data_IF_497666396720
#
_entry.id   IF_497666396720
#
_cell.length_a   1.000
_cell.length_b   1.000
_cell.length_c   1.000
_cell.angle_alpha   90.00
_cell.angle_beta   90.00
_cell.angle_gamma   90.00
#
_symmetry.space_group_name_H-M   'P 1'
#
loop_
_entity.id
_entity.type
_entity.pdbx_description
1 polymer ?
#
# COMPACT_ATOMS: atom_id res chain seq x y z
N UNK A 1 -6.12 -42.40 19.25
CA UNK A 1 -6.52 -41.35 19.68
C UNK A 1 -4.31 -40.32 18.94
N UNK A 2 -3.91 -39.69 18.12
CA UNK A 2 -3.52 -39.05 17.64
C UNK A 2 -3.83 -38.09 16.59
N UNK A 3 -5.12 -37.73 16.36
CA UNK A 3 -5.51 -36.55 15.33
C UNK A 3 -5.70 -35.13 15.63
N UNK A 4 -5.76 -35.10 17.30
CA UNK A 4 -5.86 -33.63 18.56
C UNK A 4 -5.15 -32.72 18.05
N UNK A 5 -3.43 -32.57 18.15
CA UNK A 5 -2.61 -32.10 18.27
C UNK A 5 -2.15 -31.03 16.89
N UNK A 6 -2.43 -31.40 15.80
CA UNK A 6 -2.28 -30.54 14.75
C UNK A 6 -2.80 -29.20 14.55
N UNK A 7 -4.18 -29.35 15.35
CA UNK A 7 -5.03 -28.01 15.00
C UNK A 7 -4.69 -26.66 15.90
N UNK A 8 -3.89 -27.02 16.90
CA UNK A 8 -3.68 -25.89 17.84
C UNK A 8 -2.46 -25.19 17.99
N UNK A 9 -1.74 -25.21 16.58
CA UNK A 9 -0.72 -25.17 16.42
C UNK A 9 -0.92 -23.51 15.41
N UNK A 10 -1.44 -24.22 14.20
CA UNK A 10 -1.66 -23.63 13.19
C UNK A 10 -2.72 -22.02 13.66
N UNK A 11 -3.32 -22.24 14.62
CA UNK A 11 -4.00 -21.32 15.42
C UNK A 11 -3.35 -19.92 16.05
N UNK A 12 -2.51 -20.73 16.46
CA UNK A 12 -1.69 -19.83 17.31
C UNK A 12 -0.50 -18.84 16.74
N UNK A 13 0.00 -19.35 15.29
CA UNK A 13 0.65 -18.59 14.33
C UNK A 13 0.13 -17.21 13.51
N UNK A 14 -1.60 -18.05 13.53
CA UNK A 14 -2.56 -17.01 12.66
C UNK A 14 -2.32 -15.89 13.29
N UNK A 15 -3.21 -15.82 14.75
CA UNK A 15 -3.19 -14.95 15.78
C UNK A 15 -2.06 -13.94 16.17
N UNK A 16 -1.13 -14.53 16.24
CA UNK A 16 0.38 -14.10 16.18
C UNK A 16 0.99 -13.19 15.36
N UNK A 17 0.85 -13.35 14.21
CA UNK A 17 0.71 -12.90 12.82
C UNK A 17 -0.05 -11.85 12.91
N UNK A 18 -1.61 -11.80 12.65
CA UNK A 18 -2.42 -10.42 13.14
C UNK A 18 -1.75 -9.76 14.16
N UNK A 19 -2.01 -10.00 14.89
CA UNK A 19 -1.14 -8.80 16.66
C UNK A 19 -0.22 -8.64 15.98
N UNK A 20 0.96 -9.26 15.32
CA UNK A 20 2.63 -9.10 14.67
C UNK A 20 1.98 -7.67 14.01
N UNK A 21 1.54 -8.27 12.48
CA UNK A 21 1.25 -7.29 11.44
C UNK A 21 0.28 -5.99 12.04
N UNK A 22 -0.59 -5.81 12.26
CA UNK A 22 -1.60 -4.98 12.92
C UNK A 22 -0.47 -4.02 14.06
N UNK A 23 0.19 -4.93 14.94
CA UNK A 23 1.27 -3.54 16.00
C UNK A 23 2.44 -2.54 14.83
N UNK A 24 2.78 -3.44 13.94
CA UNK A 24 3.62 -3.32 12.78
C UNK A 24 3.31 -2.12 11.93
N UNK A 25 1.74 -2.37 11.37
CA UNK A 25 1.31 -0.84 10.58
C UNK A 25 0.80 0.29 11.52
N UNK A 26 0.53 -0.05 13.04
CA UNK A 26 0.35 0.99 14.17
C UNK A 26 2.04 1.83 14.09
N UNK A 27 3.17 1.00 14.15
CA UNK A 27 4.24 1.34 14.55
C UNK A 27 4.75 2.14 13.64
N UNK A 28 4.70 1.68 12.27
CA UNK A 28 5.14 2.52 10.77
C UNK A 28 4.42 3.20 10.72
N UNK A 29 2.86 4.06 10.93
CA UNK A 29 2.09 4.71 10.75
C UNK A 29 2.24 5.70 11.76
N UNK A 30 2.80 5.98 13.47
CA UNK A 30 3.24 6.51 14.19
C UNK A 30 4.51 6.71 14.18
N UNK A 31 4.73 6.76 12.92
CA UNK A 31 6.81 6.96 12.98
C UNK A 31 7.75 6.67 13.95
N UNK A 32 7.46 5.49 14.06
CA UNK A 32 8.12 4.75 15.20
C UNK A 32 8.74 3.53 14.17
N UNK A 33 9.43 4.01 13.23
CA UNK A 33 9.90 3.46 11.99
C UNK A 33 11.01 2.13 12.67
N UNK A 34 11.72 2.38 13.87
CA UNK A 34 12.49 1.23 14.28
C UNK A 34 11.81 -0.11 14.84
N UNK A 35 10.76 0.76 15.78
CA UNK A 35 9.86 -0.59 16.40
C UNK A 35 8.87 -1.05 15.00
N UNK A 36 8.24 -0.74 13.77
CA UNK A 36 7.46 -1.05 12.58
C UNK A 36 9.04 -2.28 11.94
N UNK A 37 10.76 -1.65 12.28
CA UNK A 37 11.61 -2.78 11.10
C UNK A 37 11.64 -3.65 12.23
N UNK A 38 11.57 -3.31 13.79
CA UNK A 38 11.59 -5.04 14.60
C UNK A 38 10.80 -5.96 14.29
N UNK A 39 9.14 -5.47 14.37
CA UNK A 39 8.06 -5.99 14.54
C UNK A 39 7.99 -6.56 12.86
N UNK A 40 8.48 -6.38 11.61
CA UNK A 40 9.30 -7.05 10.64
C UNK A 40 9.85 -7.89 10.76
N UNK A 41 11.22 -7.77 11.28
CA UNK A 41 12.20 -8.75 11.52
C UNK A 41 11.77 -9.79 12.11
N UNK A 42 11.03 -9.47 13.32
CA UNK A 42 10.57 -10.53 14.07
C UNK A 42 9.11 -11.65 12.93
N UNK A 43 8.63 -10.75 12.84
CA UNK A 43 7.90 -11.62 11.44
C UNK A 43 8.75 -12.52 10.31
N UNK A 44 9.37 -12.01 9.91
CA UNK A 44 10.26 -12.59 8.94
C UNK A 44 11.04 -13.64 9.40
N UNK A 45 11.36 -13.76 10.76
CA UNK A 45 12.10 -14.81 11.35
C UNK A 45 11.11 -15.54 11.86
N UNK A 46 9.96 -15.68 12.33
CA UNK A 46 9.16 -16.33 12.92
C UNK A 46 8.19 -17.21 11.55
N UNK A 47 8.49 -16.68 10.21
CA UNK A 47 7.38 -17.04 9.06
C UNK A 47 7.67 -18.20 8.76
N UNK A 48 8.91 -18.45 8.47
CA UNK A 48 9.58 -19.84 8.26
C UNK A 48 9.06 -20.65 9.27
N UNK A 49 9.19 -20.65 10.26
CA UNK A 49 9.16 -21.99 11.87
C UNK A 49 7.28 -21.84 12.02
N UNK A 50 6.79 -21.55 10.95
CA UNK A 50 4.98 -21.61 11.05
C UNK A 50 5.02 -22.31 9.72
N UNK A 51 5.92 -22.82 8.66
CA UNK A 51 5.88 -23.93 7.71
C UNK A 51 4.88 -23.86 6.80
N UNK A 52 4.08 -21.77 6.61
CA UNK A 52 3.42 -21.81 5.52
C UNK A 52 4.17 -20.78 4.69
N UNK A 53 3.94 -21.00 3.47
CA UNK A 53 4.69 -20.74 2.28
C UNK A 53 4.16 -19.58 2.06
N UNK A 54 2.41 -19.00 1.97
CA UNK A 54 1.74 -18.02 1.85
C UNK A 54 2.21 -16.50 2.70
N UNK A 55 2.55 -17.49 4.57
CA UNK A 55 2.66 -16.65 5.47
C UNK A 55 4.13 -15.87 5.34
N UNK A 56 4.84 -17.04 4.79
CA UNK A 56 6.44 -15.79 4.37
C UNK A 56 6.55 -14.98 3.68
N UNK A 57 5.46 -15.39 2.41
CA UNK A 57 5.23 -14.25 0.97
C UNK A 57 4.54 -12.99 1.81
N UNK A 58 3.91 -13.26 2.92
CA UNK A 58 2.87 -12.20 3.05
C UNK A 58 3.69 -11.28 3.93
N UNK A 59 4.77 -11.95 4.56
CA UNK A 59 5.35 -10.99 5.15
C UNK A 59 6.34 -10.04 4.52
N UNK A 60 6.77 -10.55 3.36
CA UNK A 60 7.40 -10.31 2.43
C UNK A 60 7.12 -8.73 1.40
N UNK A 61 5.60 -8.66 1.38
CA UNK A 61 4.95 -7.87 1.47
C UNK A 61 5.10 -6.68 2.08
N UNK A 62 4.56 -7.12 3.71
CA UNK A 62 4.77 -6.50 4.96
C UNK A 62 6.71 -5.70 4.81
N UNK A 63 6.99 -6.51 4.85
CA UNK A 63 9.12 -5.61 5.04
C UNK A 63 9.10 -4.60 4.39
N UNK A 64 7.71 -4.46 2.79
CA UNK A 64 8.58 -3.35 1.87
C UNK A 64 7.93 -2.28 2.31
N UNK A 65 7.71 -1.93 3.75
CA UNK A 65 7.66 -0.76 4.39
C UNK A 65 8.95 -0.26 5.04
N UNK A 66 9.62 -0.43 5.12
CA UNK A 66 10.99 -0.68 5.58
C UNK A 66 11.95 0.14 4.08
N UNK A 67 11.56 -0.61 3.37
CA UNK A 67 12.56 0.16 1.99
C UNK A 67 11.70 1.40 1.37
N UNK A 68 10.07 1.34 1.53
CA UNK A 68 10.15 3.07 1.42
C UNK A 68 10.19 3.94 2.42
N UNK A 69 10.50 3.30 3.86
CA UNK A 69 10.89 4.71 4.37
C UNK A 69 12.15 4.77 4.76
N UNK A 70 13.41 3.89 4.29
CA UNK A 70 14.37 3.88 3.76
C UNK A 70 15.11 4.53 2.15
N UNK A 71 13.89 4.77 1.60
CA UNK A 71 14.52 4.74 0.19
C UNK A 71 15.52 4.26 -0.79
N UNK A 72 15.11 2.41 -0.36
CA UNK A 72 16.25 1.80 -0.73
C UNK A 72 15.08 1.18 -1.16
N UNK A 73 15.18 1.28 -2.59
CA UNK A 73 14.16 1.03 -3.70
C UNK A 73 14.56 -0.12 -4.35
N UNK A 74 15.46 0.20 -4.63
CA UNK A 74 15.98 -0.98 -5.64
C UNK A 74 16.82 -2.29 -5.53
N UNK A 75 17.21 -2.42 -3.85
CA UNK A 75 17.15 -3.40 -3.03
C UNK A 75 15.81 -4.35 -2.63
N UNK A 76 14.79 -3.37 -2.63
CA UNK A 76 13.46 -3.60 -2.19
C UNK A 76 12.67 -4.52 -3.22
N UNK A 77 12.91 -3.87 -4.46
CA UNK A 77 12.48 -4.34 -5.28
C UNK A 77 13.08 -6.20 -5.94
N UNK A 78 14.23 -6.44 -5.20
CA UNK A 78 15.42 -7.62 -5.66
C UNK A 78 14.61 -8.36 -3.94
N UNK A 79 14.34 -8.12 -3.40
CA UNK A 79 13.37 -9.02 -2.03
C UNK A 79 12.03 -9.35 -2.34
N UNK A 80 11.43 -8.11 -3.04
CA UNK A 80 10.25 -9.09 -3.66
C UNK A 80 10.66 -9.89 -4.95
N UNK A 81 10.90 -9.33 -5.76
CA UNK A 81 11.14 -10.55 -6.91
C UNK A 81 11.65 -12.06 -6.06
N UNK A 82 12.58 -12.13 -5.39
CA UNK A 82 12.99 -13.22 -4.56
C UNK A 82 12.27 -14.10 -3.57
N UNK A 83 11.07 -13.06 -3.04
CA UNK A 83 10.22 -13.65 -2.68
C UNK A 83 8.92 -14.26 -3.48
N UNK A 84 9.14 -13.48 -4.92
CA UNK A 84 7.55 -13.95 -5.86
C UNK A 84 8.39 -15.44 -6.38
N UNK A 85 9.95 -15.41 -6.47
CA UNK A 85 10.17 -16.86 -6.88
C UNK A 85 9.95 -18.02 -5.55
N UNK A 86 10.03 -17.46 -4.89
CA UNK A 86 9.63 -18.36 -3.19
C UNK A 86 8.44 -18.98 -3.40
N UNK A 87 7.80 -17.95 -3.63
CA UNK A 87 5.79 -18.51 -3.71
C UNK A 87 5.89 -19.35 -4.15
N UNK A 88 4.56 -20.48 -3.65
CA UNK A 88 3.87 -21.31 -4.26
C UNK A 88 3.10 -21.25 -5.69
N UNK A 89 3.11 -21.74 -6.60
CA UNK A 89 2.67 -21.69 -7.75
C UNK A 89 0.58 -21.49 -7.41
N UNK A 90 0.59 -20.15 -7.91
CA UNK A 90 -0.99 -19.51 -7.97
C UNK A 90 -1.93 -20.52 -8.73
N UNK A 91 -2.59 -21.51 -7.64
CA UNK A 91 -3.11 -22.44 -8.55
C UNK A 91 -4.55 -22.28 -7.56
N UNK A 92 -5.22 -21.70 -6.29
CA UNK A 92 -6.00 -21.31 -5.19
C UNK A 92 -5.88 -20.29 -5.37
N UNK A 93 -7.49 -19.49 -4.61
CA UNK A 93 -7.71 -18.17 -4.09
C UNK A 93 -6.47 -17.49 -3.52
N UNK A 94 -6.07 -18.28 -2.32
CA UNK A 94 -5.38 -17.76 -1.52
C UNK A 94 -3.78 -17.50 -1.97
N UNK A 95 -3.39 -18.04 -2.85
CA UNK A 95 -1.63 -18.62 -3.52
C UNK A 95 -1.91 -17.66 -4.98
N UNK A 96 -2.90 -17.18 -5.55
CA UNK A 96 -2.92 -16.44 -6.61
C UNK A 96 -3.25 -15.13 -5.86
N UNK A 97 -3.51 -14.91 -4.96
CA UNK A 97 -3.87 -13.24 -4.16
C UNK A 97 -2.63 -13.09 -3.30
N UNK A 98 -2.05 -13.87 -2.93
CA UNK A 98 -0.96 -13.50 -2.32
C UNK A 98 0.47 -12.85 -3.48
N UNK A 99 0.65 -13.94 -4.63
CA UNK A 99 1.11 -13.74 -5.64
C UNK A 99 0.71 -12.58 -5.75
N UNK A 100 0.04 -11.67 -6.33
CA UNK A 100 -0.46 -11.31 -7.21
C UNK A 100 -0.58 -9.86 -6.66
N UNK A 101 -0.66 -9.90 -4.57
CA UNK A 101 0.00 -9.40 -4.14
C UNK A 101 1.17 -8.43 -4.02
N UNK A 102 2.07 -9.63 -4.24
CA UNK A 102 3.54 -9.14 -3.73
C UNK A 102 3.95 -8.05 -5.30
N UNK A 103 3.35 -8.59 -6.70
CA UNK A 103 3.46 -8.09 -7.93
C UNK A 103 3.23 -6.84 -7.62
N UNK A 104 1.58 -6.30 -7.38
CA UNK A 104 1.51 -5.13 -7.18
C UNK A 104 1.94 -4.71 -6.38
N UNK A 105 2.80 -4.83 -5.36
CA UNK A 105 3.71 -4.14 -4.19
C UNK A 105 5.11 -3.88 -5.25
N UNK A 106 5.28 -4.86 -6.36
CA UNK A 106 6.91 -4.91 -6.75
C UNK A 106 6.39 -3.66 -7.36
N UNK A 107 5.60 -3.53 -8.17
CA UNK A 107 5.20 -2.45 -9.38
C UNK A 107 5.20 -1.16 -8.87
N UNK A 108 5.19 -0.81 -7.58
CA UNK A 108 5.26 0.28 -6.53
C UNK A 108 5.96 1.09 -6.47
N UNK A 109 7.03 -0.03 -6.43
CA UNK A 109 8.26 0.27 -5.77
C UNK A 109 9.30 -0.21 -6.94
N UNK A 110 9.24 -0.71 -7.95
CA UNK A 110 9.57 -0.24 -9.43
C UNK A 110 9.30 0.77 -9.56
N UNK A 111 8.18 1.19 -9.82
CA UNK A 111 8.08 2.68 -9.91
C UNK A 111 8.75 4.13 -9.18
N UNK A 112 8.91 3.90 -8.30
CA UNK A 112 9.44 4.61 -6.84
C UNK A 112 11.40 4.51 -7.49
N UNK A 113 11.54 3.59 -7.64
CA UNK A 113 12.83 3.36 -8.70
C UNK A 113 12.92 3.81 -10.14
N UNK A 114 11.97 4.38 -10.38
CA UNK A 114 12.26 5.22 -11.65
C UNK A 114 12.36 3.97 -13.13
N UNK A 115 11.79 2.81 -12.49
CA UNK A 115 11.96 1.67 -13.78
C UNK A 115 10.80 1.82 -14.03
N UNK A 116 10.30 2.11 -15.07
CA UNK A 116 9.22 1.75 -15.86
C UNK A 116 8.47 0.92 -16.45
N UNK A 117 9.48 0.29 -16.97
CA UNK A 117 9.33 -1.12 -17.79
C UNK A 117 8.80 -2.36 -16.84
N UNK A 118 9.98 -2.74 -15.53
CA UNK A 118 9.17 -3.28 -13.93
C UNK A 118 8.23 -3.09 -13.88
N UNK A 119 7.96 -1.53 -13.34
CA UNK A 119 6.79 -1.79 -12.96
C UNK A 119 5.36 -2.07 -13.85
N UNK A 120 5.45 -1.90 -15.51
CA UNK A 120 4.29 -2.39 -15.85
C UNK A 120 4.30 -3.59 -16.08
N UNK A 121 5.67 -4.37 -16.16
CA UNK A 121 5.60 -5.94 -16.32
C UNK A 121 4.72 -6.69 -14.95
N UNK A 122 5.25 -6.24 -13.42
CA UNK A 122 4.30 -6.27 -12.50
C UNK A 122 2.98 -5.98 -12.05
N UNK A 123 2.56 -4.75 -13.11
CA UNK A 123 1.09 -4.51 -13.15
C UNK A 123 0.37 -5.67 -14.07
N UNK A 124 0.75 -5.69 -14.87
CA UNK A 124 0.57 -6.57 -15.29
C UNK A 124 -0.02 -8.05 -15.37
N UNK A 125 1.61 -8.72 -14.34
CA UNK A 125 1.00 -10.02 -13.62
C UNK A 125 0.08 -10.26 -12.73
N UNK A 126 -0.16 -8.65 -12.02
CA UNK A 126 -1.15 -8.36 -11.05
C UNK A 126 -2.60 -8.61 -11.47
N UNK A 127 -2.32 -7.64 -12.71
CA UNK A 127 -3.55 -7.68 -12.98
C UNK A 127 -3.80 -8.90 -13.97
N UNK A 128 -3.68 -9.91 -14.52
CA UNK A 128 -3.53 -11.52 -14.53
C UNK A 128 -4.35 -12.22 -13.96
N UNK A 129 -3.82 -11.91 -12.25
CA UNK A 129 -3.89 -12.58 -11.23
C UNK A 129 -4.95 -12.41 -10.40
N UNK A 130 -5.45 -10.76 -10.45
CA UNK A 130 -7.06 -10.48 -10.14
C UNK A 130 -7.99 -10.92 -10.59
N UNK A 131 -7.73 -11.37 -11.95
CA UNK A 131 -8.79 -11.73 -13.07
C UNK A 131 -9.39 -13.18 -12.72
N UNK A 132 -8.57 -14.14 -11.89
CA UNK A 132 -8.82 -15.03 -11.31
C UNK A 132 -9.25 -15.20 -9.72
N UNK A 133 -9.52 -14.34 -9.23
CA UNK A 133 -9.81 -14.13 -7.78
C UNK A 133 -11.07 -13.04 -7.45
N UNK A 134 -11.55 -13.16 -6.81
CA UNK A 134 -13.11 -11.91 -6.30
C UNK A 134 -11.94 -11.08 -5.16
N UNK A 135 -12.18 -9.31 -5.12
CA UNK A 135 -11.95 -8.21 -4.41
C UNK A 135 -12.53 -9.17 -3.33
N UNK A 136 -11.22 -9.02 -2.10
CA UNK A 136 -11.05 -9.85 -0.47
C UNK A 136 -9.87 -9.28 0.54
N UNK A 137 -9.68 -9.94 1.25
CA UNK A 137 -8.78 -9.80 2.01
C UNK A 137 -7.68 -11.09 2.14
N UNK A 138 -6.85 -11.65 1.98
CA UNK A 138 -6.05 -12.69 2.15
C UNK A 138 -4.64 -12.37 2.61
N UNK A 139 -4.32 -13.34 3.74
CA UNK A 139 -3.53 -13.07 4.73
C UNK A 139 -3.05 -11.56 5.39
N UNK A 140 -4.22 -11.25 5.87
CA UNK A 140 -4.25 -9.45 5.99
C UNK A 140 -3.98 -8.59 4.83
N UNK A 141 -3.74 -8.72 3.78
CA UNK A 141 -3.60 -8.28 2.75
C UNK A 141 -4.95 -8.07 1.36
N UNK A 142 -5.28 -6.99 1.03
CA UNK A 142 -6.33 -6.98 0.19
C UNK A 142 -6.01 -7.47 -1.42
N UNK A 143 -6.77 -7.80 -2.31
CA UNK A 143 -6.24 -7.60 -3.21
C UNK A 143 -7.72 -8.46 -4.07
N UNK A 144 -6.99 -7.80 -5.58
CA UNK A 144 -8.67 -8.76 -6.64
C UNK A 144 -8.42 -6.91 -7.67
N UNK A 145 -9.23 -7.21 -8.27
CA UNK A 145 -9.62 -5.72 -9.58
C UNK A 145 -9.58 -4.65 -9.03
N UNK A 146 -10.14 -4.01 -7.74
CA UNK A 146 -10.46 -2.75 -7.20
C UNK A 146 -8.80 -2.43 -6.81
N UNK A 147 -8.19 -3.64 -6.20
CA UNK A 147 -7.25 -3.49 -5.47
C UNK A 147 -6.26 -3.13 -6.11
N UNK A 148 -6.15 -4.02 -7.28
CA UNK A 148 -5.04 -3.69 -8.34
C UNK A 148 -5.03 -2.37 -9.24
N UNK A 149 -6.57 -1.71 -9.67
CA UNK A 149 -6.81 -0.74 -10.02
C UNK A 149 -6.52 0.85 -9.69
N UNK A 150 -6.62 0.81 -7.74
CA UNK A 150 -5.78 1.15 -7.01
C UNK A 150 -4.59 1.66 -6.90
N UNK A 151 -3.95 0.62 -7.30
CA UNK A 151 -2.15 0.56 -7.67
C UNK A 151 -1.49 0.94 -8.31
N UNK A 152 -2.59 1.01 -9.59
CA UNK A 152 -2.31 1.70 -11.05
C UNK A 152 -1.93 3.18 -10.91
N UNK A 153 -2.89 3.60 -9.80
CA UNK A 153 -2.45 4.90 -9.63
C UNK A 153 -1.69 5.20 -8.84
N UNK A 154 -1.28 4.60 -8.00
CA UNK A 154 0.11 4.81 -6.74
C UNK A 154 1.25 4.76 -7.86
N UNK A 155 1.14 3.85 -8.81
CA UNK A 155 2.02 3.19 -9.95
C UNK A 155 2.41 4.41 -10.84
N UNK A 156 1.68 5.00 -11.74
CA UNK A 156 1.46 6.00 -11.99
C UNK A 156 2.52 7.85 -11.22
N UNK A 157 2.02 7.83 -10.43
CA UNK A 157 1.97 9.08 -9.51
C UNK A 157 3.89 8.57 -9.10
N UNK A 158 4.26 7.39 -8.82
CA UNK A 158 5.72 6.81 -8.39
C UNK A 158 6.63 6.83 -9.51
N UNK A 159 6.19 6.70 -10.62
CA UNK A 159 7.02 6.63 -12.03
C UNK A 159 6.97 8.42 -12.16
N UNK A 160 6.12 9.14 -11.48
CA UNK A 160 7.05 10.66 -11.42
C UNK A 160 5.75 11.70 -12.96
N UNK A 161 6.04 12.88 -13.09
CA UNK A 161 5.19 13.95 -13.72
C UNK A 161 4.95 13.22 -14.53
N UNK A 162 5.61 12.84 -15.45
CA UNK A 162 5.26 12.40 -16.87
C UNK A 162 4.23 11.30 -16.65
N UNK A 163 3.96 10.79 -15.72
CA UNK A 163 2.57 9.61 -15.65
C UNK A 163 1.65 10.05 -14.93
N UNK A 164 1.16 11.23 -14.58
CA UNK A 164 0.25 11.50 -13.67
C UNK A 164 -1.36 11.63 -14.46
N UNK A 165 -0.42 11.64 -16.09
CA UNK A 165 -1.81 11.54 -17.21
C UNK A 165 -2.68 10.43 -16.61
N UNK A 166 -1.95 9.21 -16.48
CA UNK A 166 -2.97 8.27 -16.30
C UNK A 166 -3.86 7.70 -15.45
N UNK A 167 -3.27 8.59 -14.14
CA UNK A 167 -3.68 8.82 -12.71
C UNK A 167 -5.24 9.73 -12.87
N UNK A 168 -5.07 10.66 -13.35
CA UNK A 168 -6.24 11.22 -14.00
C UNK A 168 -7.18 10.45 -14.67
N UNK A 169 -6.90 9.66 -15.41
CA UNK A 169 -6.99 9.66 -16.73
C UNK A 169 -8.48 7.92 -15.85
N UNK A 170 -7.47 7.35 -14.74
CA UNK A 170 -8.48 6.50 -14.05
C UNK A 170 -9.44 6.94 -13.02
N UNK A 171 -8.81 8.24 -12.66
CA UNK A 171 -10.07 9.08 -11.69
C UNK A 171 -11.26 9.87 -12.65
N UNK A 172 -11.03 10.05 -13.55
CA UNK A 172 -12.28 10.62 -13.98
C UNK A 172 -13.70 9.30 -14.66
N UNK A 173 -12.61 8.19 -14.71
CA UNK A 173 -13.37 7.31 -15.41
C UNK A 173 -14.16 6.23 -14.14
N UNK A 174 -13.42 5.89 -12.92
CA UNK A 174 -13.73 5.23 -11.29
C UNK A 174 -13.29 5.85 -10.63
N UNK A 175 -14.04 5.03 -9.17
CA UNK A 175 -13.49 5.69 -7.81
C UNK A 175 -13.73 4.58 -6.82
N UNK A 176 -12.97 4.30 -5.88
CA UNK A 176 -12.48 3.19 -5.39
C UNK A 176 -14.37 2.75 -4.57
N UNK A 177 -14.53 1.35 -4.43
CA UNK A 177 -16.22 1.03 -4.37
C UNK A 177 -15.71 0.98 -2.60
N UNK A 178 -17.67 0.91 -1.95
CA UNK A 178 -17.30 1.42 -0.74
C UNK A 178 -16.90 0.11 0.45
N UNK A 179 -16.85 -0.77 -0.28
CA UNK A 179 -16.58 -2.36 0.08
C UNK A 179 -15.00 -2.65 0.24
N UNK A 180 -14.17 -1.45 -0.22
CA UNK A 180 -13.04 -1.99 -0.05
C UNK A 180 -12.41 -1.12 1.27
N UNK A 181 -11.33 -1.81 2.03
CA UNK A 181 -10.97 -1.36 2.96
C UNK A 181 -10.60 0.26 3.25
N UNK A 182 -11.21 0.90 4.35
CA UNK A 182 -11.05 2.17 4.48
C UNK A 182 -9.36 3.17 4.00
N UNK A 183 -8.62 1.93 4.69
CA UNK A 183 -7.06 2.31 4.05
C UNK A 183 -7.08 2.35 3.04
N UNK A 184 -7.10 1.56 1.98
CA UNK A 184 -6.86 1.58 0.54
C UNK A 184 -7.74 2.78 0.14
N UNK A 185 -9.23 3.08 0.27
CA UNK A 185 -9.83 4.09 -0.30
C UNK A 185 -9.33 5.29 0.20
N UNK A 186 -8.94 5.89 1.47
CA UNK A 186 -8.01 6.93 1.43
C UNK A 186 -6.22 7.00 1.00
N UNK A 187 -5.51 6.17 0.90
CA UNK A 187 -4.63 5.89 -0.01
C UNK A 187 -4.84 6.48 -1.60
N UNK A 188 -5.92 5.78 -2.37
CA UNK A 188 -5.95 6.51 -4.03
C UNK A 188 -6.44 8.08 -3.72
N UNK A 189 -7.16 8.52 -2.76
CA UNK A 189 -7.33 9.89 -2.60
C UNK A 189 -6.15 10.90 -2.45
N UNK A 190 -5.22 9.94 -1.41
CA UNK A 190 -4.14 10.99 -1.57
C UNK A 190 -3.16 11.04 -2.39
N UNK A 191 -3.28 10.03 -3.45
CA UNK A 191 -2.32 9.86 -4.34
C UNK A 191 -3.06 10.46 -5.67
N UNK A 192 -4.30 10.64 -5.94
CA UNK A 192 -4.94 11.57 -6.65
C UNK A 192 -4.74 12.74 -6.63
N UNK A 193 -4.87 13.27 -5.15
CA UNK A 193 -4.31 14.48 -4.87
C UNK A 193 -2.78 14.97 -5.14
N UNK A 194 -2.01 14.20 -5.04
CA UNK A 194 -0.69 14.50 -5.38
C UNK A 194 -0.56 14.61 -7.09
N UNK A 195 -1.09 13.76 -8.16
CA UNK A 195 -1.62 13.73 -9.47
C UNK A 195 -2.29 15.05 -9.95
N UNK A 196 -3.07 15.24 -9.15
CA UNK A 196 -3.80 16.77 -9.50
C UNK A 196 -2.62 18.11 -9.13
N UNK A 197 -2.37 17.80 -8.07
CA UNK A 197 -0.87 19.04 -7.63
C UNK A 197 -0.38 19.52 -8.70
N UNK A 198 0.80 18.20 -8.82
CA UNK A 198 1.72 18.07 -9.93
C UNK A 198 1.02 18.68 -11.35
N UNK A 199 -0.15 18.67 -11.48
CA UNK A 199 -0.74 19.14 -12.90
C UNK A 199 -1.86 20.33 -12.78
N UNK A 200 -1.02 21.09 -11.61
CA UNK A 200 -1.95 22.35 -11.45
C UNK A 200 -3.34 22.65 -10.34
N UNK A 201 -3.72 21.18 -10.82
CA UNK A 201 -5.31 21.32 -10.05
C UNK A 201 -5.35 21.84 -8.95
N UNK A 202 -4.58 22.25 -7.93
CA UNK A 202 -4.70 22.64 -6.46
C UNK A 202 -5.59 22.91 -5.99
N UNK A 203 -6.99 23.22 -5.87
CA UNK A 203 -8.79 22.68 -5.79
C UNK A 203 -8.75 21.12 -5.42
N UNK A 204 -8.39 20.46 -6.90
CA UNK A 204 -9.45 19.18 -6.84
C UNK A 204 -8.34 18.70 -5.81
N UNK A 205 -7.05 18.32 -5.77
CA UNK A 205 -5.95 18.14 -5.05
C UNK A 205 -6.54 18.17 -3.39
N UNK A 206 -7.01 18.92 -3.13
CA UNK A 206 -7.47 19.67 -1.74
C UNK A 206 -8.92 19.05 -1.52
N UNK A 207 -9.78 18.71 -2.44
CA UNK A 207 -10.88 18.42 -2.12
C UNK A 207 -10.43 17.11 -1.93
N UNK A 208 -9.80 15.94 -2.61
CA UNK A 208 -9.32 14.76 -2.52
C UNK A 208 -8.77 14.33 -1.15
N UNK A 209 -7.84 15.31 -0.71
CA UNK A 209 -7.27 15.22 0.44
C UNK A 209 -8.09 14.98 1.62
N UNK A 210 -9.20 16.09 1.68
CA UNK A 210 -10.67 15.56 2.87
C UNK A 210 -11.49 14.79 2.38
N UNK A 211 -11.72 14.42 1.04
CA UNK A 211 -12.09 12.87 0.95
C UNK A 211 -11.48 11.68 1.50
N UNK A 212 -10.17 11.93 1.49
CA UNK A 212 -8.91 10.79 2.47
C UNK A 212 -9.32 11.05 4.12
N UNK A 213 -9.02 12.40 4.36
CA UNK A 213 -9.73 12.65 5.94
C UNK A 213 -10.64 11.94 6.19
N UNK A 214 -11.91 12.43 5.22
CA UNK A 214 -13.20 11.68 5.77
C UNK A 214 -12.88 10.24 6.20
N UNK A 215 -12.41 9.62 4.98
CA UNK A 215 -12.72 7.84 4.88
C UNK A 215 -11.53 7.51 6.03
N UNK A 216 -10.44 8.09 6.28
CA UNK A 216 -9.71 7.23 7.34
C UNK A 216 -8.63 8.60 7.76
N UNK A 217 -8.73 9.53 8.88
CA UNK A 217 -8.05 10.75 9.34
C UNK A 217 -7.41 10.57 9.91
N UNK A 218 -6.76 9.32 10.38
CA UNK A 218 -5.77 8.66 11.17
C UNK A 218 -4.52 8.30 9.81
N UNK A 219 -5.24 7.68 9.35
CA UNK A 219 -3.80 7.28 7.96
C UNK A 219 -3.44 8.81 7.43
N UNK A 220 -4.36 9.50 6.74
CA UNK A 220 -4.40 10.28 6.29
C UNK A 220 -3.79 11.89 6.81
N UNK A 221 -3.67 11.77 8.39
CA UNK A 221 -3.13 12.88 8.86
C UNK A 221 -1.46 12.39 8.92
N UNK A 222 -1.05 11.26 8.85
CA UNK A 222 -0.12 10.67 9.53
C UNK A 222 0.74 10.22 8.02
N UNK A 223 0.12 10.65 7.06
CA UNK A 223 0.58 10.37 5.48
C UNK A 223 1.73 11.31 5.43
N UNK A 224 3.26 11.10 4.91
CA UNK A 224 4.31 12.07 4.48
C UNK A 224 3.92 13.37 3.54
N UNK A 225 2.91 12.37 2.28
CA UNK A 225 2.60 12.90 1.37
C UNK A 225 1.26 13.95 1.62
N UNK A 226 0.87 14.15 2.37
CA UNK A 226 -0.84 14.51 2.90
C UNK A 226 0.28 15.83 3.37
N UNK A 227 1.38 15.72 4.35
CA UNK A 227 1.96 16.98 4.85
C UNK A 227 2.56 18.00 3.59
N UNK A 228 2.87 17.31 2.92
CA UNK A 228 3.51 18.04 1.60
C UNK A 228 3.00 18.80 0.66
N UNK A 229 2.14 18.35 0.58
CA UNK A 229 1.03 18.34 -0.82
C UNK A 229 -0.06 19.67 0.05
N UNK A 230 -0.43 19.53 1.01
CA UNK A 230 -1.28 20.76 1.92
C UNK A 230 -0.15 21.93 2.18
N UNK A 231 0.78 21.46 2.83
CA UNK A 231 2.28 22.76 2.67
C UNK A 231 2.04 23.26 1.49
N UNK A 232 2.31 22.46 0.45
CA UNK A 232 2.30 23.06 -0.90
C UNK A 232 1.37 23.82 -1.64
N UNK A 233 0.12 23.49 -1.61
CA UNK A 233 -1.18 23.74 -1.55
C UNK A 233 -1.24 25.26 -1.10
N UNK A 234 -1.18 25.43 -0.01
CA UNK A 234 -1.56 26.63 1.22
C UNK A 234 -0.58 27.72 0.52
N UNK A 235 0.69 26.92 0.00
CA UNK A 235 2.03 28.00 -0.56
C UNK A 235 1.84 28.58 -1.83
N UNK A 236 0.75 27.61 -2.47
CA UNK A 236 0.41 28.43 -4.06
C UNK A 236 -0.63 29.17 -3.90
N UNK A 237 -1.70 28.67 -2.74
CA UNK A 237 -3.27 29.81 -2.96
C UNK A 237 -2.91 30.70 -1.64
N UNK A 238 -1.78 31.21 -1.02
CA UNK A 238 -1.57 32.60 -0.40
C UNK A 238 -2.72 33.45 0.26
N UNK A 239 -3.96 32.78 0.43
CA UNK A 239 -4.78 33.61 0.34
C UNK A 239 -6.15 32.13 1.61
N UNK A 240 -6.58 32.93 2.84
CA UNK A 240 -7.57 32.32 3.81
C UNK A 240 -8.75 31.71 3.48
N UNK A 241 -8.16 30.37 3.19
CA UNK A 241 -9.08 29.00 3.36
C UNK A 241 -8.87 28.86 4.47
N UNK A 242 -10.35 29.35 5.70
CA UNK A 242 -10.04 28.44 7.14
C UNK A 242 -10.43 27.54 6.97
N UNK A 243 -10.86 26.74 6.13
CA UNK A 243 -10.67 25.39 5.92
C UNK A 243 -9.48 24.83 5.43
N UNK A 244 -8.70 25.32 4.26
CA UNK A 244 -7.60 24.86 4.09
C UNK A 244 -6.41 25.24 5.00
N UNK A 245 -6.19 26.07 6.06
CA UNK A 245 -5.42 26.14 7.24
C UNK A 245 -6.08 25.40 8.46
N UNK A 246 -7.00 24.96 8.69
CA UNK A 246 -7.52 23.98 9.53
C UNK A 246 -6.80 22.62 9.11
N UNK A 247 -6.82 22.73 7.63
CA UNK A 247 -6.57 21.09 6.94
C UNK A 247 -4.88 20.86 7.60
N UNK A 248 -4.41 22.03 7.42
CA UNK A 248 -2.70 22.13 7.13
C UNK A 248 -2.01 21.77 8.61
N UNK A 249 -2.91 22.96 9.69
CA UNK A 249 -2.80 22.33 11.29
C UNK A 249 -3.23 20.86 11.38
N UNK A 250 -3.91 20.12 11.29
CA UNK A 250 -4.65 19.06 11.79
C UNK A 250 -3.38 18.23 11.54
N UNK A 251 -2.88 18.29 10.05
CA UNK A 251 -1.71 17.67 9.92
C UNK A 251 -0.38 18.05 10.26
N UNK A 252 -0.44 18.87 10.42
CA UNK A 252 1.20 19.36 10.81
C UNK A 252 1.99 19.61 9.74
N UNK A 253 1.42 20.27 8.91
CA UNK A 253 1.71 21.15 7.81
C UNK A 253 2.23 22.32 7.99
N UNK A 254 2.62 22.67 8.97
CA UNK A 254 3.05 24.07 8.95
C UNK A 254 4.35 24.53 8.98
#
# INVERSE_FOLDING_TARGET
>A
MKQGLSRRAGGGFATWRDAASSADAVAYKFGARDLSARLVDLMRWAAPAAGDPLLSASVAYVRTETFFAARAHGPGLRALEQALDAAPAPVAAPSIAVKGALHMRAAVIAGRARDASAAATHLDEARALADRVPEGVYYGTAFGPDSVRIHEVSVAVSLGDEHVGRALGIASEWSPPNGLPAERRSGFYIELARAQLWSGLADDAFESLTVARRIAPQHTREHSWVREDAATIRRLKRADSESLTNFAEWCSAI
#
